data_IF_376084048887
#
_entry.id   IF_376084048887
#
_cell.length_a   1.000
_cell.length_b   1.000
_cell.length_c   1.000
_cell.angle_alpha   90.00
_cell.angle_beta   90.00
_cell.angle_gamma   90.00
#
_symmetry.space_group_name_H-M   'P 1'
#
loop_
_entity.id
_entity.type
_entity.pdbx_description
1 polymer ?
#
# COMPACT_ATOMS: atom_id res chain seq x y z
N UNK A 1 12.50 0.07 -4.25
CA UNK A 1 11.36 0.32 -3.67
C UNK A 1 10.98 -0.04 -2.24
N UNK A 2 9.93 -0.23 -1.91
CA UNK A 2 9.45 -0.23 -0.38
C UNK A 2 8.79 -1.95 -0.54
N UNK A 3 7.81 -2.30 -1.89
CA UNK A 3 7.94 -3.00 -2.31
C UNK A 3 8.88 -4.34 -2.47
N UNK A 4 9.42 -4.16 -3.30
CA UNK A 4 10.34 -4.84 -3.75
C UNK A 4 11.81 -5.08 -1.71
N UNK A 5 11.75 -4.01 -1.25
CA UNK A 5 12.20 -4.57 0.00
C UNK A 5 11.53 -5.41 0.95
N UNK A 6 10.16 -5.32 1.17
CA UNK A 6 9.66 -6.10 1.92
C UNK A 6 9.33 -7.14 0.87
N UNK A 7 9.26 -7.80 -0.47
CA UNK A 7 9.55 -9.30 -1.19
C UNK A 7 10.64 -9.58 -1.06
N UNK A 8 12.14 -8.58 -0.98
CA UNK A 8 13.15 -9.63 -0.80
C UNK A 8 13.48 -10.60 0.91
N UNK A 9 12.92 -9.80 2.01
CA UNK A 9 12.13 -10.21 3.36
C UNK A 9 11.60 -11.14 3.57
N UNK A 10 10.38 -11.09 2.83
CA UNK A 10 9.44 -12.03 2.52
C UNK A 10 10.28 -13.65 1.91
N UNK A 11 10.71 -13.61 0.77
CA UNK A 11 11.43 -14.49 0.12
C UNK A 11 12.99 -15.06 1.16
N UNK A 12 13.38 -14.03 1.57
CA UNK A 12 14.68 -14.43 2.74
C UNK A 12 13.75 -15.44 3.81
N UNK A 13 12.65 -14.89 4.85
CA UNK A 13 11.92 -15.92 5.33
C UNK A 13 11.58 -17.40 4.73
N UNK A 14 10.54 -17.28 3.79
CA UNK A 14 9.83 -18.37 3.01
C UNK A 14 10.29 -18.43 1.91
N UNK A 15 11.34 -18.98 1.48
CA UNK A 15 12.08 -19.02 0.39
C UNK A 15 10.95 -19.95 -0.66
N UNK A 16 9.77 -20.72 -0.26
CA UNK A 16 9.08 -21.42 -1.15
C UNK A 16 7.93 -20.75 -1.59
N UNK A 17 7.65 -19.54 -0.96
CA UNK A 17 6.81 -18.61 -1.08
C UNK A 17 6.70 -17.62 -2.49
N UNK A 18 5.80 -18.05 -3.03
CA UNK A 18 5.63 -17.62 -4.55
C UNK A 18 4.58 -16.04 -4.48
N UNK A 19 5.31 -15.09 -5.14
CA UNK A 19 4.96 -13.83 -4.49
C UNK A 19 4.86 -13.37 -5.99
N UNK A 20 3.70 -12.62 -6.10
CA UNK A 20 3.50 -12.07 -7.44
C UNK A 20 3.13 -10.54 -7.27
N UNK A 21 4.11 -9.90 -7.68
CA UNK A 21 3.98 -8.04 -7.40
C UNK A 21 3.17 -7.07 -8.84
N UNK A 22 1.89 -7.38 -7.95
CA UNK A 22 1.02 -6.43 -8.56
C UNK A 22 1.34 -4.40 -8.69
N UNK A 23 1.59 -3.78 -9.59
CA UNK A 23 1.23 -2.53 -9.92
C UNK A 23 0.02 -1.90 -9.78
N UNK A 24 -0.46 -0.81 -8.68
CA UNK A 24 -1.81 -0.28 -8.72
C UNK A 24 -1.55 1.48 -8.78
N UNK A 25 -1.93 2.00 -9.76
CA UNK A 25 -2.40 3.32 -9.91
C UNK A 25 -2.80 3.73 -9.22
N UNK A 26 -2.63 5.11 -8.43
CA UNK A 26 -3.68 5.72 -7.90
C UNK A 26 -4.08 6.98 -8.43
N UNK A 27 -5.03 7.60 -7.40
CA UNK A 27 -5.98 8.89 -8.26
C UNK A 27 -4.77 10.21 -7.95
N UNK A 28 -3.94 9.78 -6.52
CA UNK A 28 -2.84 10.68 -6.76
C UNK A 28 -1.99 11.14 -7.42
N UNK A 29 -1.68 10.11 -7.99
CA UNK A 29 -0.39 9.45 -8.88
C UNK A 29 -0.60 9.75 -10.44
N UNK A 30 -1.89 10.35 -10.82
CA UNK A 30 -2.59 10.42 -11.64
C UNK A 30 -2.98 11.90 -11.78
N UNK A 31 -2.60 12.65 -10.97
CA UNK A 31 -3.10 13.85 -10.71
C UNK A 31 -1.83 14.81 -10.22
N UNK A 32 -1.19 15.05 -10.17
CA UNK A 32 0.05 15.67 -9.73
C UNK A 32 0.01 17.68 -9.73
N UNK A 33 -0.73 17.62 -10.38
CA UNK A 33 -1.28 19.63 -10.84
C UNK A 33 -2.08 19.87 -10.00
N UNK A 34 -3.07 18.91 -9.37
CA UNK A 34 -4.17 19.63 -8.35
C UNK A 34 -3.52 18.94 -6.96
N UNK A 35 -3.80 20.57 -6.82
CA UNK A 35 -3.68 20.35 -4.83
C UNK A 35 -4.23 18.98 -4.40
N UNK A 36 -3.64 18.14 -2.75
CA UNK A 36 -3.98 17.06 -2.28
C UNK A 36 -5.10 17.72 -1.71
N UNK A 37 -5.14 18.88 -1.00
CA UNK A 37 -6.47 19.63 -0.70
C UNK A 37 -7.60 19.35 -1.26
N UNK A 38 -7.56 19.58 -2.51
CA UNK A 38 -8.97 19.94 -3.56
C UNK A 38 -9.35 18.19 -4.21
N UNK A 39 -7.94 17.58 -4.36
CA UNK A 39 -8.42 15.45 -4.57
C UNK A 39 -9.54 14.89 -3.74
N UNK A 40 -9.45 15.31 -2.50
CA UNK A 40 -9.83 14.48 -0.83
C UNK A 40 -9.39 14.34 0.16
N UNK A 41 -7.94 15.00 0.44
CA UNK A 41 -7.41 15.22 1.23
C UNK A 41 -6.25 14.00 2.06
N UNK A 42 -6.24 13.86 3.35
CA UNK A 42 -5.34 12.14 3.63
C UNK A 42 -6.21 11.35 2.94
N UNK A 43 -5.32 10.04 2.72
CA UNK A 43 -5.60 8.96 2.06
C UNK A 43 -6.21 8.86 0.68
N UNK A 44 -5.79 9.94 -0.40
CA UNK A 44 -6.25 9.76 -1.79
C UNK A 44 -5.11 8.46 -2.48
N UNK A 45 -3.74 8.35 -1.59
CA UNK A 45 -2.97 7.48 -2.21
C UNK A 45 -3.19 6.08 -1.76
N UNK A 46 -3.84 6.06 -0.76
CA UNK A 46 -4.11 4.44 -0.14
C UNK A 46 -5.37 3.96 -0.39
N UNK A 47 -6.76 4.96 -0.74
CA UNK A 47 -8.05 4.58 -1.00
C UNK A 47 -7.94 3.00 -2.07
N UNK A 48 -7.47 3.35 -3.35
CA UNK A 48 -7.31 2.38 -4.61
C UNK A 48 -6.85 0.86 -4.10
N UNK A 49 -5.80 1.20 -2.98
CA UNK A 49 -5.45 0.26 -2.63
C UNK A 49 -5.77 -0.89 -1.42
N UNK A 50 -6.49 0.12 -0.70
CA UNK A 50 -8.00 -0.38 0.08
C UNK A 50 -8.43 -1.52 -0.44
N UNK A 51 -9.56 -0.63 -1.75
CA UNK A 51 -10.56 -1.97 -2.00
C UNK A 51 -9.95 -2.65 -2.83
N UNK A 52 -8.50 -2.75 -3.66
CA UNK A 52 -7.88 -4.11 -4.25
C UNK A 52 -7.94 -5.08 -3.09
N UNK A 53 -7.70 -4.73 -1.19
CA UNK A 53 -7.09 -5.91 -0.28
C UNK A 53 -8.46 -6.12 -0.05
N UNK A 54 -9.42 -4.97 -0.18
CA UNK A 54 -10.94 -5.32 0.88
C UNK A 54 -11.45 -6.36 -0.48
N UNK A 55 -11.32 -6.21 -1.96
CA UNK A 55 -12.06 -6.77 -3.26
C UNK A 55 -11.72 -8.45 -3.35
N UNK A 56 -9.84 -8.63 -2.52
CA UNK A 56 -9.19 -10.13 -2.82
C UNK A 56 -8.47 -10.09 -4.00
N UNK A 57 -8.37 -8.57 -4.76
CA UNK A 57 -7.70 -8.75 -5.62
C UNK A 57 -5.89 -8.75 -5.36
N UNK A 58 -5.63 -8.20 -4.28
CA UNK A 58 -4.40 -8.57 -3.76
C UNK A 58 -4.50 -9.24 -2.15
N UNK A 59 -3.71 -9.83 -1.86
CA UNK A 59 -3.20 -10.29 -0.67
C UNK A 59 -2.77 -9.66 0.62
N UNK A 60 -2.20 -8.86 0.33
CA UNK A 60 -1.51 -7.94 0.47
C UNK A 60 -0.82 -6.58 0.27
N UNK A 61 -0.75 -5.28 0.48
CA UNK A 61 -0.46 -3.90 0.18
C UNK A 61 0.81 -3.24 0.62
N UNK A 62 1.63 -2.60 0.45
CA UNK A 62 2.71 -1.97 0.73
C UNK A 62 2.51 -0.31 0.26
N UNK A 63 2.31 0.32 1.36
CA UNK A 63 2.56 2.18 1.10
C UNK A 63 3.50 2.31 2.20
N UNK A 64 4.02 3.87 2.23
CA UNK A 64 4.56 4.45 2.91
C UNK A 64 3.65 5.01 4.32
N UNK A 65 4.34 4.98 5.71
CA UNK A 65 3.54 5.43 6.79
C UNK A 65 2.74 6.56 6.60
N UNK A 66 3.67 7.23 5.82
CA UNK A 66 3.29 8.38 6.41
C UNK A 66 2.34 8.95 5.64
N UNK A 67 1.36 8.21 4.65
CA UNK A 67 0.16 7.75 3.95
C UNK A 67 -0.54 7.14 4.26
N UNK A 68 -0.60 6.48 5.67
CA UNK A 68 -1.22 6.13 6.00
C UNK A 68 -2.66 6.81 7.29
N UNK A 69 -3.94 6.68 6.62
CA UNK A 69 -5.04 7.05 7.40
C UNK A 69 -5.00 7.16 8.64
N UNK A 70 -5.18 7.74 9.75
CA UNK A 70 -5.27 7.77 11.36
C UNK A 70 -6.39 6.50 11.67
N UNK A 71 -7.03 6.66 10.95
CA UNK A 71 -8.54 5.44 10.78
C UNK A 71 -8.10 4.36 9.64
N UNK A 72 -7.63 3.34 10.84
CA UNK A 72 -8.04 1.74 9.58
C UNK A 72 -8.90 1.26 9.22
N UNK A 73 -9.60 1.13 7.77
CA UNK A 73 -10.52 0.99 7.74
C UNK A 73 -11.47 -0.55 8.14
N UNK A 74 -12.54 -0.53 8.47
CA UNK A 74 -12.67 -1.85 9.14
C UNK A 74 -12.37 -3.49 7.83
N UNK A 75 -12.34 -3.92 8.29
CA UNK A 75 -11.43 -5.39 7.72
C UNK A 75 -10.49 -5.50 7.10
N UNK A 76 -9.17 -4.04 7.45
CA UNK A 76 -8.24 -4.13 6.96
C UNK A 76 -6.98 -4.31 8.76
N UNK A 77 -5.93 -4.70 8.46
CA UNK A 77 -5.34 -3.94 9.83
C UNK A 77 -3.57 -3.43 9.28
N UNK A 78 -3.00 -3.17 10.25
CA UNK A 78 -1.91 -2.83 9.74
C UNK A 78 -0.20 -4.24 9.82
N UNK A 79 -0.39 -5.13 9.13
CA UNK A 79 0.12 -6.13 9.29
C UNK A 79 1.91 -5.98 9.71
N UNK A 80 2.94 -5.38 9.35
CA UNK A 80 3.80 -5.11 9.69
C UNK A 80 4.59 -3.88 9.28
N UNK A 81 5.41 -3.31 10.34
CA UNK A 81 6.07 -1.94 9.87
C UNK A 81 8.03 -2.43 9.43
N UNK A 82 8.44 -2.61 8.07
CA UNK A 82 10.22 -2.52 8.39
C UNK A 82 10.61 -1.69 9.37
N UNK A 83 11.87 -2.00 9.66
CA UNK A 83 12.59 -0.97 10.44
C UNK A 83 13.16 -0.11 9.63
N UNK A 84 12.81 0.96 10.11
CA UNK A 84 12.61 2.54 9.81
C UNK A 84 14.29 2.84 8.89
N UNK A 85 14.29 3.18 7.89
CA UNK A 85 15.33 3.37 7.12
C UNK A 85 15.46 5.26 7.03
#
# INVERSE_FOLDING_TARGET
>A
SQTEMMVAALRAAHPDLQIDVRQIQTQGDKDQTTSLARIGGQGVFVKELEKALLAGEVDAVVHSLKDMPADIPQGLTLAATPERG
#
